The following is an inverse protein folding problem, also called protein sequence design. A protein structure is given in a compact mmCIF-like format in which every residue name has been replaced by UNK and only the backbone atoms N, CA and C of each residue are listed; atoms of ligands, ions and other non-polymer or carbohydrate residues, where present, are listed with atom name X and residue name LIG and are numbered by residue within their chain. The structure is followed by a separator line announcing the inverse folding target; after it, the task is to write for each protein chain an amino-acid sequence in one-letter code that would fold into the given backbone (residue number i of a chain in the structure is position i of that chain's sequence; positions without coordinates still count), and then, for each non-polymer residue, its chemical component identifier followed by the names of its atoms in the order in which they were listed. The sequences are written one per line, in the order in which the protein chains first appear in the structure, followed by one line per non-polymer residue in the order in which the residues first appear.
data_IF_891103922453
#
_entry.id   IF_891103922453
#
_cell.length_a   1.000
_cell.length_b   1.000
_cell.length_c   1.000
_cell.angle_alpha   90.00
_cell.angle_beta   90.00
_cell.angle_gamma   90.00
#
_symmetry.space_group_name_H-M   'P 1'
#
loop_
_entity.id
_entity.type
_entity.pdbx_description
1 polymer ?
#
# COMPACT_ATOMS: atom_id res chain seq x y z
N UNK A 1 -10.50 -7.88 0.19
CA UNK A 1 -10.51 -7.62 1.61
C UNK A 1 -10.15 -8.65 2.25
N UNK A 2 -9.17 -7.99 3.62
CA UNK A 2 -8.32 -9.16 4.56
C UNK A 2 -8.40 -8.58 5.83
N UNK A 3 -8.31 -9.33 6.63
CA UNK A 3 -7.98 -8.47 8.08
C UNK A 3 -6.68 -8.21 8.31
N UNK A 4 -6.38 -7.28 9.00
CA UNK A 4 -4.75 -6.90 9.47
C UNK A 4 -4.43 -7.92 10.69
N UNK A 5 -3.75 -8.62 10.23
CA UNK A 5 -2.41 -9.80 11.42
C UNK A 5 -1.17 -9.01 12.26
N UNK A 6 -0.54 -7.98 11.65
CA UNK A 6 0.22 -7.24 12.09
C UNK A 6 0.21 -5.29 11.41
N UNK A 7 0.50 -4.33 12.35
CA UNK A 7 0.90 -3.52 12.52
C UNK A 7 2.30 -2.93 12.93
N UNK A 8 3.19 -2.11 11.50
CA UNK A 8 4.33 -1.71 12.05
C UNK A 8 3.96 -0.57 13.25
N UNK A 9 5.37 -0.60 13.69
CA UNK A 9 5.08 0.07 15.19
C UNK A 9 4.82 1.74 15.22
N UNK A 10 5.17 2.17 14.12
CA UNK A 10 4.53 3.40 13.36
C UNK A 10 3.35 4.08 13.21
N UNK A 11 2.42 2.74 13.24
CA UNK A 11 1.42 2.78 12.02
C UNK A 11 0.40 2.72 13.51
N UNK A 12 -0.61 4.09 13.00
CA UNK A 12 -1.55 4.69 14.32
C UNK A 12 -3.12 4.66 13.81
N UNK A 13 -3.30 4.41 11.96
CA UNK A 13 -4.04 4.46 11.52
C UNK A 13 -5.27 2.86 11.73
N UNK A 14 -4.54 1.93 11.90
CA UNK A 14 -4.49 0.17 11.42
C UNK A 14 -4.79 -0.13 13.14
N UNK A 15 -4.98 -1.12 13.19
CA UNK A 15 -4.81 -1.83 14.18
C UNK A 15 -5.05 -3.76 14.13
N UNK A 16 -4.61 -4.31 14.62
CA UNK A 16 -4.51 -5.83 14.26
C UNK A 16 -6.14 -5.90 14.71
N UNK A 17 -6.44 -7.00 13.73
CA UNK A 17 -8.07 -7.74 14.00
C UNK A 17 -9.00 -6.54 12.46
N UNK A 18 -8.56 -5.52 12.11
CA UNK A 18 -9.01 -3.96 11.31
C UNK A 18 -9.68 -5.29 9.77
N UNK A 19 -10.48 -4.80 9.31
CA UNK A 19 -10.75 -5.33 8.10
C UNK A 19 -10.64 -3.90 7.32
N UNK A 20 -9.64 -4.19 6.26
CA UNK A 20 -8.78 -3.52 5.21
C UNK A 20 -9.17 -4.25 3.99
N UNK A 21 -9.59 -2.80 3.02
CA UNK A 21 -9.53 -3.37 1.53
C UNK A 21 -8.45 -2.27 0.87
N UNK A 22 -7.46 -3.57 0.34
CA UNK A 22 -6.04 -2.52 -0.72
C UNK A 22 -6.84 -2.72 -1.87
N UNK A 23 -6.90 -1.54 -2.63
CA UNK A 23 -6.85 -1.30 -3.80
C UNK A 23 -5.91 -1.64 -4.85
N UNK A 24 -6.02 -0.86 -6.54
CA UNK A 24 -5.10 -1.67 -7.13
C UNK A 24 -3.86 -0.96 -7.05
N UNK A 25 -3.62 0.30 -6.24
CA UNK A 25 -2.16 0.92 -6.01
C UNK A 25 -2.27 0.89 -3.90
N UNK A 26 -0.66 0.35 -4.19
CA UNK A 26 -0.69 0.26 -2.29
C UNK A 26 0.77 1.57 -1.56
N UNK A 27 1.13 2.50 -2.78
CA UNK A 27 2.09 3.34 -2.70
C UNK A 27 2.55 4.25 -4.08
N UNK A 28 2.93 5.39 -3.45
CA UNK A 28 3.09 6.67 -4.27
C UNK A 28 4.40 7.30 -3.55
N UNK A 29 5.68 8.51 -4.93
CA UNK A 29 6.82 8.72 -4.24
C UNK A 29 6.23 10.06 -3.64
N UNK A 30 4.96 10.55 -2.63
CA UNK A 30 4.60 11.26 -2.38
C UNK A 30 5.29 12.55 -2.35
N UNK A 31 5.90 12.64 -3.53
CA UNK A 31 6.76 14.05 -3.27
C UNK A 31 6.98 14.82 -4.83
N UNK A 32 5.74 14.55 -5.95
CA UNK A 32 5.64 14.79 -7.34
C UNK A 32 4.20 15.89 -7.08
N UNK A 33 4.28 16.50 -7.72
CA UNK A 33 2.19 17.41 -8.09
C UNK A 33 1.64 16.64 -7.76
N UNK A 34 1.60 15.55 -8.76
CA UNK A 34 0.24 14.34 -8.72
C UNK A 34 -0.02 13.79 -7.29
N UNK A 35 0.97 13.69 -6.48
CA UNK A 35 0.93 13.55 -4.91
C UNK A 35 0.55 14.39 -3.80
N UNK A 36 1.21 15.76 -4.54
CA UNK A 36 0.66 16.74 -3.73
C UNK A 36 -0.78 17.58 -3.67
N UNK A 37 -1.33 17.38 -4.74
CA UNK A 37 -2.68 17.47 -5.32
C UNK A 37 -3.78 15.91 -4.85
N UNK A 38 -3.47 15.13 -4.16
CA UNK A 38 -4.11 14.26 -3.95
C UNK A 38 -4.57 13.05 -5.27
N UNK A 39 -3.68 13.43 -5.87
CA UNK A 39 -3.66 12.33 -7.32
C UNK A 39 -2.60 11.42 -7.52
N UNK A 40 -2.81 10.90 -6.89
CA UNK A 40 -2.11 9.26 -5.88
C UNK A 40 -1.56 8.36 -7.62
N UNK A 41 -2.95 8.26 -8.06
CA UNK A 41 -3.21 7.34 -8.96
C UNK A 41 -2.54 7.97 -10.47
N UNK A 42 -2.19 9.17 -10.80
CA UNK A 42 -1.33 9.41 -11.70
C UNK A 42 0.11 9.68 -11.40
N UNK A 43 0.33 9.88 -10.66
CA UNK A 43 1.68 9.45 -9.63
C UNK A 43 2.83 8.27 -11.07
N UNK A 44 4.04 9.18 -11.74
CA UNK A 44 4.91 8.56 -12.50
C UNK A 44 5.50 7.28 -11.92
N UNK A 45 5.70 6.88 -10.40
CA UNK A 45 6.35 6.11 -9.62
C UNK A 45 5.21 5.43 -8.74
N UNK A 46 3.82 5.17 -9.46
CA UNK A 46 3.00 4.50 -8.48
C UNK A 46 3.24 3.08 -8.32
N UNK A 47 2.95 2.57 -7.43
CA UNK A 47 3.21 1.35 -6.74
C UNK A 47 1.95 0.05 -7.11
N UNK A 48 1.66 -0.11 -8.21
CA UNK A 48 0.81 -1.44 -8.01
C UNK A 48 0.79 -2.67 -6.98
N UNK A 49 -0.35 -2.72 -6.36
CA UNK A 49 -0.98 -4.12 -5.07
C UNK A 49 -0.11 -5.48 -5.75
N UNK A 50 0.35 -5.67 -6.88
CA UNK A 50 0.79 -6.68 -7.52
C UNK A 50 1.98 -6.55 -8.50
N UNK A 51 2.58 -7.73 -8.11
CA UNK A 51 4.09 -7.38 -9.29
C UNK A 51 5.08 -6.74 -9.77
N UNK A 52 4.80 -5.59 -8.48
CA UNK A 52 5.97 -4.72 -8.62
C UNK A 52 6.91 -4.44 -7.08
N UNK A 53 7.64 -4.10 -7.34
CA UNK A 53 8.98 -3.73 -6.14
C UNK A 53 8.44 -2.30 -5.59
N UNK A 54 8.27 -2.75 -3.89
CA UNK A 54 7.88 -1.72 -3.47
C UNK A 54 8.92 -1.25 -2.69
N UNK A 55 8.94 0.60 -2.34
CA UNK A 55 10.45 1.07 -1.79
C UNK A 55 11.31 0.35 -0.75
N UNK A 56 10.77 -0.58 -0.17
CA UNK A 56 11.82 -1.29 0.72
C UNK A 56 11.89 -2.98 0.10
N UNK A 57 11.87 -2.90 -1.30
CA UNK A 57 12.45 -3.86 -2.19
C UNK A 57 11.79 -5.27 -2.01
N UNK A 58 10.36 -5.20 -1.24
CA UNK A 58 9.22 -6.38 -1.37
C UNK A 58 8.69 -5.86 -2.32
N UNK A 59 8.57 -7.22 -2.81
CA UNK A 59 7.41 -7.30 -3.99
C UNK A 59 6.10 -7.50 -3.26
N UNK A 60 4.91 -6.18 -3.53
CA UNK A 60 3.88 -6.40 -3.87
C UNK A 60 3.15 -7.97 -4.43
N UNK A 61 2.83 -7.99 -3.68
CA UNK A 61 1.74 -9.33 -3.64
C UNK A 61 0.26 -9.21 -2.97
N UNK A 62 -0.78 -9.18 -3.53
CA UNK A 62 -2.05 -8.55 -3.65
C UNK A 62 -2.59 -9.60 -2.56
N UNK A 63 -2.30 -9.38 -1.13
CA UNK A 63 -3.05 -9.57 0.10
C UNK A 63 -3.07 -11.46 0.41
N UNK A 64 -3.27 -12.16 -0.46
CA UNK A 64 -2.80 -13.83 -0.47
C UNK A 64 -1.52 -13.84 0.36
N UNK A 65 -1.58 -13.19 1.72
CA UNK A 65 -1.23 -14.91 2.62
C UNK A 65 -1.99 -15.84 3.24
N UNK A 66 -1.73 -16.90 2.21
CA UNK A 66 -1.87 -18.34 2.46
C UNK A 66 -0.82 -18.86 3.07
N UNK A 67 -1.38 -19.04 4.84
CA UNK A 67 -0.75 -20.48 5.64
C UNK A 67 -1.68 -21.81 5.13
#
# INVERSE_FOLDING_TARGET
MGVVTEVGSKVQKFKVGDKVGVGCMVGACHSCDSCANELENYCPDMILTYGVKYFDGTITQGLLWTS
#
